data_IF_693406061379
#
_entry.id   IF_693406061379
#
_cell.length_a   1.000
_cell.length_b   1.000
_cell.length_c   1.000
_cell.angle_alpha   90.00
_cell.angle_beta   90.00
_cell.angle_gamma   90.00
#
_symmetry.space_group_name_H-M   'P 1'
#
loop_
_entity.id
_entity.type
_entity.pdbx_description
1 polymer ?
#
# COMPACT_ATOMS: atom_id res chain seq x y z
N UNK A 1 27.82 -2.43 44.64
CA UNK A 1 28.52 -1.66 42.99
C UNK A 1 27.72 -2.62 41.83
N UNK A 2 26.86 -1.85 41.20
CA UNK A 2 25.92 -2.75 40.20
C UNK A 2 26.79 -2.14 38.89
N UNK A 3 27.35 -3.21 38.03
CA UNK A 3 27.85 -2.96 37.15
C UNK A 3 27.87 -4.16 36.52
N UNK A 4 26.72 -4.67 35.78
CA UNK A 4 26.94 -5.06 34.26
C UNK A 4 25.48 -5.38 33.38
N UNK A 5 25.39 -4.34 32.65
CA UNK A 5 24.27 -3.90 31.69
C UNK A 5 25.18 -4.29 30.75
N UNK A 6 25.20 -6.43 30.66
CA UNK A 6 25.78 -6.69 29.19
C UNK A 6 24.93 -6.01 28.15
N UNK A 7 25.46 -5.43 27.15
CA UNK A 7 25.01 -4.95 25.87
C UNK A 7 25.01 -7.00 25.15
N UNK A 8 23.83 -7.25 25.11
CA UNK A 8 23.57 -8.54 24.45
C UNK A 8 24.45 -8.13 22.95
N UNK A 9 25.20 -9.12 22.71
CA UNK A 9 25.48 -9.46 21.04
C UNK A 9 23.91 -9.25 20.19
N UNK A 10 24.80 -7.80 19.04
CA UNK A 10 23.90 -7.82 18.50
C UNK A 10 23.16 -9.06 17.12
N UNK A 11 23.85 -9.59 17.30
CA UNK A 11 23.91 -11.40 16.64
C UNK A 11 22.58 -11.98 17.19
N UNK A 12 22.47 -11.77 18.35
CA UNK A 12 21.60 -12.53 19.57
C UNK A 12 20.78 -11.95 19.59
N UNK A 13 20.79 -10.52 19.65
CA UNK A 13 19.38 -10.07 18.75
C UNK A 13 18.67 -10.16 17.97
N UNK A 14 19.18 -10.36 17.02
CA UNK A 14 18.64 -10.17 15.52
C UNK A 14 17.84 -12.21 15.75
N UNK A 15 18.51 -13.19 16.36
CA UNK A 15 18.43 -14.57 16.25
C UNK A 15 17.02 -14.54 16.88
N UNK A 16 16.71 -13.44 17.88
CA UNK A 16 15.74 -13.29 19.39
C UNK A 16 14.44 -12.70 18.52
N UNK A 17 14.98 -11.90 17.61
CA UNK A 17 13.68 -11.11 16.63
C UNK A 17 13.40 -12.15 16.01
N UNK A 18 14.07 -12.86 14.88
CA UNK A 18 13.66 -13.66 13.84
C UNK A 18 12.56 -14.89 14.95
N UNK A 19 13.01 -15.68 15.58
CA UNK A 19 12.35 -16.35 16.32
C UNK A 19 10.92 -16.00 16.50
N UNK A 20 10.73 -14.56 17.63
CA UNK A 20 9.32 -13.91 18.16
C UNK A 20 8.57 -13.74 16.41
N UNK A 21 9.09 -13.85 15.49
CA UNK A 21 8.45 -13.32 14.12
C UNK A 21 7.58 -15.06 14.03
N UNK A 22 8.89 -16.09 14.25
CA UNK A 22 8.37 -17.32 13.64
C UNK A 22 7.15 -17.83 14.75
N UNK A 23 7.58 -17.65 15.95
CA UNK A 23 6.75 -18.08 16.88
C UNK A 23 5.39 -17.19 16.51
N UNK A 24 5.33 -16.14 16.26
CA UNK A 24 3.82 -15.42 15.83
C UNK A 24 3.31 -15.67 14.58
N UNK A 25 4.10 -16.26 13.20
CA UNK A 25 3.55 -17.08 12.61
C UNK A 25 2.87 -18.11 12.42
N UNK A 26 3.60 -19.00 13.57
CA UNK A 26 2.64 -20.03 13.96
C UNK A 26 1.56 -19.92 14.72
N UNK A 27 1.27 -18.75 15.88
CA UNK A 27 0.17 -18.12 16.63
C UNK A 27 0.44 -16.99 16.87
N UNK A 28 -0.32 -16.29 16.03
CA UNK A 28 -0.35 -14.61 16.56
C UNK A 28 -1.26 -14.35 17.83
N UNK A 29 -1.79 -14.71 18.14
CA UNK A 29 -2.41 -14.69 19.61
C UNK A 29 -1.71 -14.64 20.86
N UNK A 30 -0.37 -15.13 20.87
CA UNK A 30 0.45 -15.45 22.43
C UNK A 30 0.19 -13.92 22.65
N UNK A 31 0.56 -14.34 24.37
CA UNK A 31 0.80 -13.27 25.70
C UNK A 31 2.76 -13.01 25.41
N UNK A 32 3.03 -11.90 25.72
CA UNK A 32 4.37 -11.86 25.79
C UNK A 32 5.12 -12.91 27.20
N UNK A 33 4.60 -13.43 27.36
CA UNK A 33 4.82 -13.97 28.66
C UNK A 33 4.93 -15.65 28.02
N UNK A 34 4.13 -16.03 27.03
CA UNK A 34 4.02 -17.37 26.22
C UNK A 34 5.25 -17.46 25.11
N UNK A 35 5.18 -15.67 24.53
CA UNK A 35 6.58 -15.40 23.57
C UNK A 35 7.78 -16.03 24.31
N UNK A 36 7.77 -15.45 25.86
CA UNK A 36 9.24 -15.58 26.77
C UNK A 36 9.97 -17.24 26.89
N UNK A 37 8.16 -17.60 26.87
CA UNK A 37 8.44 -18.92 27.17
C UNK A 37 9.20 -20.03 26.28
N UNK A 38 8.18 -20.03 25.25
CA UNK A 38 8.97 -20.56 23.75
C UNK A 38 10.50 -20.30 23.31
N UNK A 39 10.97 -18.91 23.49
CA UNK A 39 12.17 -18.31 23.25
C UNK A 39 13.15 -18.96 24.21
N UNK A 40 12.87 -19.62 25.17
CA UNK A 40 13.46 -20.01 26.78
C UNK A 40 13.42 -21.68 26.24
N UNK A 41 12.28 -22.42 25.90
CA UNK A 41 11.73 -24.01 26.00
C UNK A 41 12.52 -24.48 24.21
N UNK A 42 12.34 -23.64 23.20
CA UNK A 42 12.29 -24.08 21.74
C UNK A 42 13.83 -23.58 21.67
N UNK A 43 14.09 -22.90 21.59
CA UNK A 43 15.74 -22.29 21.52
C UNK A 43 16.91 -21.69 22.68
N UNK A 44 16.51 -21.87 24.07
CA UNK A 44 17.53 -21.72 24.78
C UNK A 44 17.89 -19.93 25.05
N UNK A 45 16.91 -18.98 24.66
CA UNK A 45 17.17 -17.51 24.73
C UNK A 45 16.61 -17.43 26.27
N UNK A 46 16.70 -16.77 27.17
CA UNK A 46 17.00 -16.35 28.28
C UNK A 46 16.24 -15.01 28.16
N UNK A 47 15.58 -14.34 28.13
CA UNK A 47 14.90 -12.99 27.68
C UNK A 47 13.77 -12.51 28.90
N UNK A 48 13.83 -11.43 29.03
CA UNK A 48 13.17 -10.72 30.25
C UNK A 48 11.63 -10.45 29.52
N UNK A 49 10.62 -9.92 30.23
CA UNK A 49 9.44 -9.87 29.40
C UNK A 49 9.35 -8.13 28.86
N UNK A 50 10.39 -7.37 29.33
CA UNK A 50 10.21 -5.48 28.83
C UNK A 50 11.53 -5.80 27.80
N UNK A 51 12.09 -6.91 27.74
CA UNK A 51 12.91 -6.75 25.89
C UNK A 51 12.45 -7.69 25.36
N UNK A 52 11.15 -8.78 25.53
CA UNK A 52 10.27 -8.82 24.64
C UNK A 52 9.62 -7.75 24.15
N UNK A 53 8.66 -6.92 25.14
CA UNK A 53 7.98 -6.33 24.94
C UNK A 53 8.61 -5.05 23.82
N UNK A 54 9.63 -4.90 24.08
CA UNK A 54 10.91 -3.87 23.27
C UNK A 54 11.41 -4.06 21.92
N UNK A 55 11.13 -5.57 21.84
CA UNK A 55 11.55 -6.10 20.17
C UNK A 55 9.90 -6.48 19.45
N UNK A 56 8.42 -6.56 20.39
CA UNK A 56 7.53 -6.43 19.58
C UNK A 56 7.39 -4.93 19.12
N UNK A 57 7.19 -4.06 19.90
CA UNK A 57 6.63 -2.86 19.64
C UNK A 57 7.55 -1.74 19.37
N UNK A 58 9.11 -2.09 19.44
CA UNK A 58 9.86 -0.82 19.66
C UNK A 58 10.72 -1.59 17.89
N UNK A 59 11.05 -2.56 18.01
CA UNK A 59 12.12 -3.52 17.21
C UNK A 59 11.51 -3.64 15.89
N UNK A 60 10.28 -4.73 16.01
CA UNK A 60 9.71 -5.10 14.85
C UNK A 60 8.14 -4.49 14.44
N UNK A 61 7.76 -3.50 15.13
CA UNK A 61 6.63 -2.60 14.52
C UNK A 61 5.12 -3.09 14.64
N UNK A 62 5.20 -4.42 15.66
CA UNK A 62 4.34 -4.79 16.05
C UNK A 62 3.59 -4.72 16.86
N UNK A 63 1.81 -4.28 16.72
CA UNK A 63 0.71 -4.21 17.76
C UNK A 63 -0.06 -5.09 17.80
N UNK A 64 -0.99 -5.16 19.04
CA UNK A 64 -2.01 -6.16 19.24
C UNK A 64 -3.25 -5.93 19.08
N UNK A 65 -3.67 -6.32 17.92
CA UNK A 65 -4.83 -6.63 17.77
C UNK A 65 -5.91 -7.44 18.41
N UNK A 66 -7.27 -7.62 19.19
CA UNK A 66 -7.92 -8.62 19.63
C UNK A 66 -8.05 -9.08 19.17
N UNK A 67 -8.85 -9.95 17.85
CA UNK A 67 -9.25 -10.84 17.32
C UNK A 67 -7.82 -11.21 16.63
N UNK A 68 -7.09 -11.18 15.94
CA UNK A 68 -6.17 -11.22 14.53
C UNK A 68 -4.36 -11.37 15.42
N UNK A 69 -4.72 -10.88 17.14
CA UNK A 69 -3.25 -11.19 18.14
C UNK A 69 -2.29 -10.19 17.67
N UNK A 70 -0.76 -10.13 17.66
CA UNK A 70 0.29 -9.58 17.19
C UNK A 70 0.10 -9.22 15.21
N UNK A 71 -0.25 -8.32 15.55
CA UNK A 71 0.58 -8.15 13.56
C UNK A 71 1.20 -6.50 13.28
N UNK A 72 2.17 -6.89 12.00
CA UNK A 72 2.73 -5.45 11.78
C UNK A 72 1.60 -3.83 11.81
N UNK A 73 2.29 -3.03 12.19
CA UNK A 73 1.12 -2.11 12.43
C UNK A 73 1.37 -1.23 10.83
N UNK A 74 1.92 -1.58 9.83
CA UNK A 74 1.46 -1.03 8.59
C UNK A 74 0.73 -2.07 8.12
N UNK A 75 0.30 -2.95 8.34
CA UNK A 75 -0.64 -3.97 7.56
C UNK A 75 -2.26 -3.58 8.19
N UNK A 76 -1.98 -3.05 9.59
CA UNK A 76 -3.09 -2.42 10.02
C UNK A 76 -3.50 -1.46 9.58
N UNK A 77 -2.09 -0.43 9.45
CA UNK A 77 -3.07 1.34 8.86
C UNK A 77 -3.04 1.00 7.39
N UNK A 78 -2.56 0.15 6.31
CA UNK A 78 -3.63 -0.48 5.01
C UNK A 78 -4.88 -0.79 5.26
N UNK A 79 -4.77 -1.16 6.27
CA UNK A 79 -6.13 -2.23 6.40
C UNK A 79 -7.26 -1.38 6.39
N UNK A 80 -6.79 -0.64 8.03
CA UNK A 80 -7.61 1.21 8.11
C UNK A 80 -7.79 2.17 6.87
N UNK A 81 -6.78 2.02 6.28
CA UNK A 81 -6.94 2.88 4.82
C UNK A 81 -8.12 2.29 3.63
N UNK A 82 -7.69 0.52 3.73
CA UNK A 82 -8.72 0.40 2.95
C UNK A 82 -10.67 -0.03 3.07
N UNK A 83 -10.61 0.09 4.66
CA UNK A 83 -12.23 0.28 4.88
C UNK A 83 -12.13 1.84 4.93
N UNK A 84 -11.61 2.76 5.31
CA UNK A 84 -11.89 4.45 5.45
C UNK A 84 -11.69 4.22 3.68
N UNK A 85 -11.42 3.67 2.74
CA UNK A 85 -11.69 4.71 1.55
C UNK A 85 -13.04 3.19 0.81
N UNK A 86 -13.31 2.38 1.48
CA UNK A 86 -15.10 1.79 1.27
C UNK A 86 -15.83 2.48 1.42
N UNK A 87 -15.83 3.32 2.53
CA UNK A 87 -16.71 4.13 3.17
C UNK A 87 -16.92 5.05 2.27
N UNK A 88 -15.76 6.17 2.37
CA UNK A 88 -15.89 7.37 1.52
C UNK A 88 -16.27 6.49 -0.19
N UNK A 89 -15.92 5.99 -0.51
CA UNK A 89 -16.08 5.47 -2.08
C UNK A 89 -17.78 5.13 -2.12
N UNK A 90 -18.54 4.49 -1.27
CA UNK A 90 -19.71 4.43 -0.81
C UNK A 90 -20.88 5.69 -0.69
N UNK A 91 -20.35 6.54 -0.19
CA UNK A 91 -21.03 7.53 0.14
C UNK A 91 -20.75 8.80 -0.18
N UNK A 92 -19.62 9.45 -1.07
CA UNK A 92 -19.32 9.93 -1.66
C UNK A 92 -19.22 9.40 -3.88
N UNK A 93 -19.13 8.46 -3.96
CA UNK A 93 -19.05 8.09 -5.10
C UNK A 93 -20.15 8.58 -5.77
N UNK A 94 -20.57 9.77 -7.11
CA UNK A 94 -21.83 10.00 -7.68
C UNK A 94 -22.05 9.04 -8.77
N UNK A 95 -20.73 8.57 -9.58
CA UNK A 95 -20.81 8.15 -10.63
C UNK A 95 -19.62 6.98 -10.71
N UNK A 96 -19.51 5.84 -11.69
CA UNK A 96 -18.63 4.91 -11.84
C UNK A 96 -18.61 5.13 -13.66
N UNK A 97 -16.91 5.28 -13.70
CA UNK A 97 -17.11 5.42 -15.16
C UNK A 97 -16.19 3.93 -15.09
N UNK A 98 -16.24 3.31 -15.89
CA UNK A 98 -15.28 1.74 -16.44
C UNK A 98 -16.59 0.89 -17.29
N UNK A 99 -15.27 -0.04 -17.88
CA UNK A 99 -14.04 0.10 -18.48
C UNK A 99 -13.55 1.40 -18.64
N UNK A 100 -12.03 1.67 -18.91
CA UNK A 100 -11.90 3.14 -19.27
C UNK A 100 -10.33 2.86 -19.90
N UNK A 101 -10.45 3.05 -21.26
CA UNK A 101 -8.88 3.31 -21.82
C UNK A 101 -8.09 4.43 -21.51
N UNK A 102 -7.06 4.54 -21.58
CA UNK A 102 -5.66 5.08 -21.14
C UNK A 102 -5.07 5.59 -22.52
N UNK A 103 -5.14 6.67 -23.43
CA UNK A 103 -4.62 6.98 -24.05
C UNK A 103 -3.44 8.46 -23.82
N UNK A 104 -2.50 7.97 -24.69
CA UNK A 104 -1.10 9.08 -24.02
C UNK A 104 -1.02 9.54 -25.46
N UNK A 105 -1.00 10.56 -25.57
CA UNK A 105 -0.34 11.71 -26.44
C UNK A 105 0.78 12.63 -26.04
N UNK A 106 1.49 12.33 -27.20
CA UNK A 106 3.26 13.08 -26.72
C UNK A 106 2.87 14.20 -27.85
N UNK A 107 3.04 15.65 -27.54
CA UNK A 107 2.59 16.70 -28.14
C UNK A 107 3.88 17.52 -28.53
N UNK A 108 3.52 18.58 -29.43
CA UNK A 108 4.97 19.75 -29.66
C UNK A 108 4.66 20.53 -27.69
N UNK A 109 5.80 21.51 -27.49
CA UNK A 109 5.68 22.03 -26.32
C UNK A 109 4.50 23.42 -26.56
N UNK A 110 3.75 23.31 -26.06
CA UNK A 110 3.02 24.70 -25.58
C UNK A 110 1.40 24.02 -26.26
N UNK A 111 1.35 22.92 -27.01
CA UNK A 111 0.19 22.90 -27.56
C UNK A 111 -0.79 21.76 -26.69
N UNK A 112 -0.43 21.87 -25.82
CA UNK A 112 -1.15 20.02 -24.85
C UNK A 112 -2.36 20.65 -23.99
N UNK A 113 -2.56 22.34 -23.61
CA UNK A 113 -3.35 22.80 -23.17
C UNK A 113 -4.65 23.21 -24.22
N UNK A 114 -3.98 23.76 -25.71
CA UNK A 114 -4.98 23.77 -26.90
C UNK A 114 -5.66 22.71 -27.35
N UNK A 115 -4.85 21.59 -27.27
CA UNK A 115 -5.59 20.55 -27.88
C UNK A 115 -6.27 19.71 -26.31
N UNK A 116 -5.96 19.77 -25.56
CA UNK A 116 -6.48 19.44 -24.27
C UNK A 116 -8.48 20.43 -23.86
N UNK A 117 -8.32 21.22 -24.13
CA UNK A 117 -9.19 22.31 -24.72
C UNK A 117 -10.70 21.62 -25.61
N UNK A 118 -10.12 21.59 -26.60
CA UNK A 118 -10.77 20.74 -28.12
C UNK A 118 -11.25 19.64 -27.55
N UNK A 119 -10.09 18.88 -27.56
CA UNK A 119 -10.05 17.42 -26.86
C UNK A 119 -11.51 17.49 -26.11
N UNK A 120 -11.73 17.89 -24.77
CA UNK A 120 -12.90 17.90 -23.76
C UNK A 120 -13.64 18.35 -24.52
N UNK A 121 -14.49 19.11 -25.33
CA UNK A 121 -15.33 20.32 -25.60
C UNK A 121 -15.90 19.01 -26.74
N UNK A 122 -14.99 18.98 -27.58
CA UNK A 122 -15.88 18.12 -28.94
C UNK A 122 -15.76 16.66 -28.68
N UNK A 123 -15.56 16.32 -27.68
CA UNK A 123 -15.34 14.51 -27.24
C UNK A 123 -15.83 14.41 -26.11
N UNK A 124 -16.72 15.16 -25.38
CA UNK A 124 -17.49 14.71 -23.77
C UNK A 124 -18.26 13.85 -23.91
N UNK A 125 -18.43 12.95 -24.84
CA UNK A 125 -19.67 11.84 -25.11
C UNK A 125 -18.71 10.63 -24.86
N UNK A 126 -17.73 10.52 -26.03
CA UNK A 126 -16.36 9.73 -25.44
C UNK A 126 -15.13 10.30 -24.29
N UNK A 127 -14.70 10.71 -23.96
CA UNK A 127 -13.80 11.43 -23.00
C UNK A 127 -14.19 11.40 -21.84
N UNK A 128 -13.73 10.59 -20.71
CA UNK A 128 -14.47 10.48 -19.63
C UNK A 128 -13.55 11.64 -18.65
N UNK A 129 -12.57 11.59 -18.97
CA UNK A 129 -11.69 13.51 -18.49
C UNK A 129 -10.36 13.48 -19.23
N UNK A 130 -9.43 13.82 -19.28
CA UNK A 130 -8.01 14.52 -19.69
C UNK A 130 -7.46 15.21 -18.59
N UNK A 131 -6.08 14.82 -18.96
CA UNK A 131 -5.11 15.78 -18.20
C UNK A 131 -3.76 16.19 -18.87
N UNK A 132 -3.13 17.77 -18.90
CA UNK A 132 -2.05 18.09 -19.68
C UNK A 132 -1.13 17.35 -18.68
N UNK A 133 0.00 17.04 -19.41
CA UNK A 133 1.41 16.56 -18.39
C UNK A 133 2.55 16.70 -19.25
N UNK A 134 2.65 18.08 -19.00
CA UNK A 134 4.02 18.89 -19.46
C UNK A 134 3.66 19.17 -21.21
N UNK A 135 4.33 18.51 -22.28
CA UNK A 135 4.16 18.10 -23.58
C UNK A 135 3.19 17.44 -23.99
N UNK A 136 2.77 16.65 -23.10
CA UNK A 136 1.74 15.25 -23.17
C UNK A 136 0.36 15.67 -22.66
N UNK A 137 -0.40 14.47 -23.33
CA UNK A 137 -1.89 14.40 -22.24
C UNK A 137 -2.21 13.00 -22.30
N UNK A 138 -2.63 12.50 -20.90
CA UNK A 138 -3.40 11.63 -20.59
C UNK A 138 -4.50 11.77 -20.96
N UNK A 139 -5.53 11.14 -21.50
CA UNK A 139 -6.81 10.94 -21.65
C UNK A 139 -7.64 9.37 -21.43
N UNK A 140 -8.61 9.64 -20.83
CA UNK A 140 -9.42 8.28 -19.90
C UNK A 140 -10.67 8.47 -21.25
N UNK A 141 -10.67 7.73 -21.94
CA UNK A 141 -12.08 6.99 -22.77
C UNK A 141 -12.84 6.04 -22.13
N UNK A 142 -14.10 6.34 -22.16
CA UNK A 142 -15.16 5.51 -21.74
C UNK A 142 -15.48 4.37 -21.57
N UNK A 143 -14.77 3.89 -22.94
CA UNK A 143 -15.07 2.68 -23.69
C UNK A 143 -13.92 2.39 -23.91
N UNK A 144 -13.62 0.69 -23.93
CA UNK A 144 -12.67 0.21 -24.75
C UNK A 144 -12.63 0.43 -26.19
N UNK A 145 -13.77 0.08 -27.13
CA UNK A 145 -13.92 0.25 -28.32
C UNK A 145 -13.63 1.78 -28.61
N UNK A 146 -13.40 2.77 -28.04
CA UNK A 146 -13.59 3.83 -28.10
C UNK A 146 -12.08 4.83 -28.39
N UNK A 147 -11.16 4.01 -27.68
CA UNK A 147 -10.12 4.58 -27.66
C UNK A 147 -9.49 4.29 -29.00
N UNK A 148 -9.66 3.14 -29.52
CA UNK A 148 -9.05 3.32 -31.33
C UNK A 148 -9.70 4.12 -32.10
N UNK A 149 -11.05 4.03 -31.85
CA UNK A 149 -12.03 4.72 -32.76
C UNK A 149 -11.94 6.34 -32.92
N UNK A 150 -11.27 7.01 -31.04
CA UNK A 150 -11.27 8.21 -30.78
C UNK A 150 -9.79 8.17 -31.73
N UNK A 151 -8.97 7.94 -31.67
CA UNK A 151 -8.04 7.73 -32.61
C UNK A 151 -8.00 8.09 -33.83
N UNK A 152 -8.77 7.16 -34.17
CA UNK A 152 -8.82 7.12 -36.02
C UNK A 152 -9.64 8.86 -36.13
N UNK A 153 -10.40 9.06 -35.84
CA UNK A 153 -11.47 10.13 -35.39
C UNK A 153 -10.21 11.44 -35.42
N UNK A 154 -9.33 11.38 -34.59
CA UNK A 154 -8.37 12.26 -34.73
C UNK A 154 -7.23 12.15 -35.49
N UNK A 155 -7.45 11.41 -36.57
CA UNK A 155 -6.24 10.85 -37.93
C UNK A 155 -5.06 10.26 -37.50
N UNK A 156 -4.80 9.45 -36.01
CA UNK A 156 -3.66 9.10 -36.24
C UNK A 156 -4.28 7.17 -36.87
N UNK A 157 -2.98 6.89 -37.22
CA UNK A 157 -3.15 5.16 -37.96
C UNK A 157 -3.11 4.66 -36.39
N UNK A 158 -3.89 3.95 -36.50
CA UNK A 158 -3.76 2.25 -35.54
C UNK A 158 -3.34 1.32 -36.38
N UNK A 159 -2.10 0.30 -35.79
CA UNK A 159 -1.84 -0.93 -36.80
C UNK A 159 -1.97 -1.80 -35.77
#
# INVERSE_FOLDING_TARGET
MSEYKLKRDPQEAEKIKAAIVEILEENSKRSQFEIKEELFNKLGFEVSQPSVHRYLTGELSMVKDKEKGWIKAEKEKKEQHRETLSVLLKDFVVERIAPVQLVVLKLEPGYAGLINLHLTEGYSDTVAGSVVMGDGLLVAVKDNEDGETLLEKLGFIVE
#
